data_IF_892219249337
#
_entry.id   IF_892219249337
#
_cell.length_a   1.000
_cell.length_b   1.000
_cell.length_c   1.000
_cell.angle_alpha   90.00
_cell.angle_beta   90.00
_cell.angle_gamma   90.00
#
_symmetry.space_group_name_H-M   'P 1'
#
loop_
_entity.id
_entity.type
_entity.pdbx_description
1 polymer ?
#
# COMPACT_ATOMS: atom_id res chain seq x y z
N UNK A 1 -38.17 104.07 -1.95
CA UNK A 1 -38.49 102.43 -1.87
C UNK A 1 -36.94 101.53 -1.30
N UNK A 2 -37.10 101.34 -0.18
CA UNK A 2 -36.06 100.86 0.50
C UNK A 2 -35.87 98.72 0.48
N UNK A 3 -34.56 98.33 0.02
CA UNK A 3 -34.82 96.79 -0.04
C UNK A 3 -33.86 96.59 0.90
N UNK A 4 -34.03 96.00 1.91
CA UNK A 4 -33.17 95.29 3.20
C UNK A 4 -32.63 94.10 1.93
N UNK A 5 -31.85 94.17 2.74
CA UNK A 5 -30.80 92.45 2.11
C UNK A 5 -30.07 92.05 3.51
N UNK A 6 -30.69 90.58 3.35
CA UNK A 6 -30.35 89.87 5.41
C UNK A 6 -29.24 88.96 4.71
N UNK A 7 -28.46 89.01 4.95
CA UNK A 7 -27.15 88.19 4.92
C UNK A 7 -27.39 87.31 5.88
N UNK A 8 -27.40 85.68 5.23
CA UNK A 8 -27.72 84.96 6.44
C UNK A 8 -25.82 84.38 6.23
N UNK A 9 -25.52 83.80 7.43
CA UNK A 9 -24.48 83.22 7.71
C UNK A 9 -24.43 81.70 8.09
N UNK A 10 -23.57 81.13 7.21
CA UNK A 10 -23.80 79.49 6.68
C UNK A 10 -22.71 79.18 7.87
N UNK A 11 -22.50 78.13 8.41
CA UNK A 11 -22.11 77.47 9.66
C UNK A 11 -21.53 76.24 8.74
N UNK A 12 -20.89 75.65 8.24
CA UNK A 12 -20.33 74.53 7.65
C UNK A 12 -19.55 73.60 8.54
N UNK A 13 -20.33 72.60 9.13
CA UNK A 13 -20.13 71.49 10.39
C UNK A 13 -19.21 70.51 9.27
N UNK A 14 -18.53 70.18 9.19
CA UNK A 14 -17.40 69.63 8.87
C UNK A 14 -17.67 68.08 9.45
N UNK A 15 -18.58 67.10 9.19
CA UNK A 15 -18.38 65.76 9.67
C UNK A 15 -17.16 64.95 9.27
N UNK A 16 -15.83 64.93 9.80
CA UNK A 16 -14.88 63.62 9.76
C UNK A 16 -15.09 62.40 9.84
N UNK A 17 -16.26 61.50 8.89
CA UNK A 17 -16.79 60.07 8.75
C UNK A 17 -14.93 59.34 9.21
N UNK A 18 -15.06 58.80 9.97
CA UNK A 18 -14.20 57.40 10.09
C UNK A 18 -14.39 55.95 9.63
N UNK A 19 -14.31 56.08 8.41
CA UNK A 19 -13.95 54.75 7.84
C UNK A 19 -13.47 53.75 8.43
N UNK A 20 -13.79 52.56 9.44
CA UNK A 20 -13.19 51.89 9.90
C UNK A 20 -13.27 50.62 8.91
N UNK A 21 -12.20 50.86 8.21
CA UNK A 21 -12.51 49.98 7.14
C UNK A 21 -11.84 48.07 7.55
N UNK A 22 -13.08 47.43 8.33
CA UNK A 22 -13.30 45.91 8.47
C UNK A 22 -11.70 45.59 7.43
N UNK A 23 -10.79 45.26 7.85
CA UNK A 23 -9.83 44.41 6.97
C UNK A 23 -10.53 42.95 7.32
N UNK A 24 -11.67 42.22 6.38
CA UNK A 24 -11.43 41.04 6.54
C UNK A 24 -10.12 40.19 5.96
N UNK A 25 -9.61 39.40 6.93
CA UNK A 25 -8.57 38.75 6.36
C UNK A 25 -9.10 38.00 6.16
N UNK A 26 -9.20 37.25 3.94
CA UNK A 26 -9.79 36.75 3.97
C UNK A 26 -8.78 35.17 4.06
N UNK A 27 -9.47 34.50 5.02
CA UNK A 27 -8.72 33.11 4.96
C UNK A 27 -8.12 32.33 3.34
N UNK A 28 -6.66 32.78 3.67
CA UNK A 28 -6.53 32.44 2.11
C UNK A 28 -7.12 30.42 2.35
N UNK A 29 -7.85 29.89 1.55
CA UNK A 29 -8.14 28.95 1.38
C UNK A 29 -7.54 27.90 1.05
N UNK A 30 -7.11 26.77 1.39
CA UNK A 30 -5.63 25.87 0.88
C UNK A 30 -5.97 25.63 -0.64
N UNK A 31 -5.22 25.84 -1.45
CA UNK A 31 -5.81 25.41 -2.77
C UNK A 31 -5.86 23.73 -2.72
N UNK A 32 -7.21 23.53 -3.52
CA UNK A 32 -7.36 22.11 -3.63
C UNK A 32 -6.31 20.67 -4.33
N UNK A 33 -6.01 20.15 -3.55
CA UNK A 33 -4.94 19.18 -4.53
C UNK A 33 -5.22 18.02 -4.02
N UNK A 34 -5.05 16.91 -5.12
CA UNK A 34 -5.16 15.68 -5.71
C UNK A 34 -4.31 14.61 -5.35
N UNK A 35 -4.42 13.43 -4.95
CA UNK A 35 -3.32 12.47 -5.39
C UNK A 35 -4.30 10.98 -4.78
N UNK A 36 -3.57 10.22 -6.25
CA UNK A 36 -4.22 8.67 -6.20
C UNK A 36 -3.42 8.13 -5.40
N UNK A 37 -3.81 7.10 -4.76
CA UNK A 37 -3.29 5.58 -4.16
C UNK A 37 -3.14 4.18 -4.72
N UNK A 38 -2.56 4.06 -5.80
CA UNK A 38 -2.46 2.56 -6.57
C UNK A 38 -2.50 1.32 -5.09
N UNK A 39 -3.38 0.62 -5.59
CA UNK A 39 -3.60 -0.36 -4.60
C UNK A 39 -3.04 -2.03 -5.06
N UNK A 40 -3.91 -2.62 -4.68
CA UNK A 40 -4.46 -3.86 -5.71
C UNK A 40 -5.91 -4.56 -5.66
N UNK A 41 -5.82 -5.77 -6.18
CA UNK A 41 -7.25 -6.45 -6.19
C UNK A 41 -8.07 -5.82 -4.37
N UNK A 42 -9.61 -5.81 -4.52
CA UNK A 42 -10.48 -5.61 -3.65
C UNK A 42 -10.42 -6.11 -2.46
N UNK A 43 -10.46 -6.94 -2.35
CA UNK A 43 -10.15 -8.70 -1.53
C UNK A 43 -9.25 -8.97 -0.69
N UNK A 44 -7.87 -8.14 -1.47
CA UNK A 44 -6.56 -8.12 -0.38
C UNK A 44 -6.05 -6.23 0.53
N UNK A 45 -5.36 -7.12 0.91
CA UNK A 45 -5.06 -5.52 2.38
C UNK A 45 -4.80 -5.05 1.74
N UNK A 46 -3.75 -3.81 0.00
CA UNK A 46 -3.60 -2.86 -0.33
C UNK A 46 -4.64 -2.06 -0.58
N UNK A 47 -5.71 -2.74 -0.66
CA UNK A 47 -6.78 -1.14 -0.92
C UNK A 47 -7.67 -0.85 0.22
N UNK A 48 -7.87 -1.57 1.46
CA UNK A 48 -8.51 -1.29 2.46
C UNK A 48 -7.35 -0.28 3.26
N UNK A 49 -5.84 -1.13 3.00
CA UNK A 49 -4.72 0.26 3.05
C UNK A 49 -4.57 1.60 3.10
N UNK A 50 -5.24 1.63 1.74
CA UNK A 50 -4.89 2.91 0.74
C UNK A 50 -6.25 3.95 1.47
N UNK A 51 -7.25 2.80 1.06
CA UNK A 51 -9.03 3.52 2.09
C UNK A 51 -8.11 4.01 3.61
N UNK A 52 -7.33 3.45 3.96
CA UNK A 52 -7.62 4.26 5.69
C UNK A 52 -6.51 5.18 5.28
N UNK A 53 -5.49 5.16 4.17
CA UNK A 53 -4.52 6.17 4.59
C UNK A 53 -5.32 7.63 3.96
N UNK A 54 -6.31 7.07 2.99
CA UNK A 54 -7.02 8.17 2.46
C UNK A 54 -8.07 8.54 3.27
N UNK A 55 -8.27 7.96 4.45
CA UNK A 55 -9.68 8.59 5.14
C UNK A 55 -8.61 9.55 5.94
N UNK A 56 -7.48 9.00 6.63
CA UNK A 56 -6.83 9.94 7.78
C UNK A 56 -6.68 11.21 6.81
N UNK A 57 -5.99 11.20 5.95
CA UNK A 57 -5.85 12.59 5.24
C UNK A 57 -7.15 13.57 4.41
N UNK A 58 -8.09 12.92 4.57
CA UNK A 58 -9.21 13.62 4.01
C UNK A 58 -9.82 14.22 5.06
N UNK A 59 -9.42 13.55 6.55
CA UNK A 59 -10.03 14.34 7.64
C UNK A 59 -9.57 15.73 8.20
N UNK A 60 -8.26 15.89 7.49
CA UNK A 60 -7.63 17.37 7.55
C UNK A 60 -7.71 17.94 6.41
N UNK A 61 -8.72 17.52 5.36
CA UNK A 61 -8.63 18.21 4.30
C UNK A 61 -8.99 20.03 4.17
N UNK A 62 -9.65 20.05 4.87
CA UNK A 62 -9.91 22.15 5.35
C UNK A 62 -8.47 22.64 6.06
N UNK A 63 -7.68 21.92 6.82
CA UNK A 63 -6.49 22.83 6.80
C UNK A 63 -5.43 22.51 5.58
N UNK A 64 -5.55 21.84 4.63
CA UNK A 64 -4.06 21.32 4.00
C UNK A 64 -4.44 21.38 2.51
N UNK A 65 -5.97 21.37 2.31
CA UNK A 65 -6.63 21.62 1.23
C UNK A 65 -6.13 20.32 -0.12
N UNK A 66 -5.65 18.97 0.52
CA UNK A 66 -5.57 17.69 0.30
C UNK A 66 -6.38 16.82 0.03
N UNK A 67 -7.02 16.04 -1.20
CA UNK A 67 -7.74 14.88 -1.13
C UNK A 67 -7.53 14.34 -1.98
N UNK A 68 -7.65 12.80 -1.34
CA UNK A 68 -7.21 11.30 -1.80
C UNK A 68 -8.04 10.29 -2.39
N UNK A 69 -7.64 9.56 -3.11
CA UNK A 69 -8.53 8.77 -4.19
C UNK A 69 -7.63 7.43 -3.81
N UNK A 70 -8.38 6.25 -3.85
CA UNK A 70 -8.01 4.88 -3.60
C UNK A 70 -8.12 4.59 -5.23
N UNK A 71 -7.35 3.50 -6.21
CA UNK A 71 -7.43 2.70 -7.18
C UNK A 71 -6.70 1.60 -7.08
N UNK A 72 -7.81 0.33 -7.45
CA UNK A 72 -7.71 -0.99 -7.75
C UNK A 72 -6.68 -0.96 -8.62
N UNK A 73 -5.57 -1.77 -8.90
CA UNK A 73 -4.50 -2.04 -9.78
C UNK A 73 -4.68 -3.45 -9.88
N UNK A 74 -3.60 -3.68 -10.64
CA UNK A 74 -2.39 -5.28 -10.84
C UNK A 74 -1.15 -5.57 -9.77
N UNK A 75 -1.54 -4.78 -8.88
CA UNK A 75 -0.57 -4.76 -7.47
C UNK A 75 0.93 -4.17 -7.88
N UNK A 76 1.67 -4.40 -7.07
CA UNK A 76 2.98 -4.31 -6.86
C UNK A 76 3.91 -3.58 -8.15
N UNK A 77 3.63 -4.27 -9.17
CA UNK A 77 4.66 -4.00 -10.37
C UNK A 77 3.91 -2.73 -11.37
N UNK A 78 2.55 -3.31 -10.89
CA UNK A 78 1.77 -2.04 -12.38
C UNK A 78 2.17 -0.73 -11.34
N UNK A 79 1.88 -0.40 -9.87
CA UNK A 79 1.86 0.36 -9.17
C UNK A 79 3.51 1.05 -9.46
N UNK A 80 4.26 0.29 -9.71
CA UNK A 80 5.55 0.88 -9.58
C UNK A 80 6.21 1.35 -10.68
N UNK A 81 5.75 1.19 -11.55
CA UNK A 81 5.48 1.07 -13.27
C UNK A 81 4.60 2.38 -13.31
N UNK A 82 3.60 2.99 -12.86
CA UNK A 82 2.16 3.98 -12.69
C UNK A 82 3.45 4.82 -11.98
N UNK A 83 3.70 4.89 -10.76
CA UNK A 83 4.45 6.15 -10.39
C UNK A 83 5.70 6.36 -10.95
N UNK A 84 6.46 5.82 -11.57
CA UNK A 84 7.30 6.12 -12.49
C UNK A 84 7.14 6.71 -13.94
N UNK A 85 6.14 6.20 -14.27
CA UNK A 85 5.27 7.52 -15.31
C UNK A 85 4.84 8.71 -15.12
N UNK A 86 4.39 9.00 -13.77
CA UNK A 86 3.60 9.47 -12.54
C UNK A 86 1.98 9.71 -13.77
N UNK A 87 1.53 8.48 -13.46
CA UNK A 87 0.43 8.26 -13.90
C UNK A 87 -0.40 8.04 -12.31
N UNK A 88 0.58 7.58 -11.37
CA UNK A 88 -0.17 7.42 -10.10
C UNK A 88 1.26 8.17 -8.81
N UNK A 89 -0.09 9.05 -8.12
CA UNK A 89 1.30 9.61 -6.93
C UNK A 89 2.24 9.26 -6.14
N UNK A 90 1.13 7.98 -5.82
CA UNK A 90 1.77 7.10 -4.41
C UNK A 90 1.28 5.66 -4.95
N UNK A 91 1.46 4.55 -3.89
CA UNK A 91 1.31 3.46 -3.92
C UNK A 91 1.92 2.63 -3.04
N UNK A 92 0.69 0.98 -3.00
CA UNK A 92 1.63 0.30 -2.09
C UNK A 92 2.42 -0.75 -3.02
N UNK A 93 3.56 -1.63 -2.84
CA UNK A 93 4.77 -2.48 -3.15
C UNK A 93 4.73 -3.63 -2.27
N UNK A 94 5.31 -3.99 -2.59
CA UNK A 94 5.62 -5.39 -1.68
C UNK A 94 7.59 -4.88 -1.86
N UNK A 95 8.24 -4.53 -0.82
CA UNK A 95 9.62 -4.60 -0.33
C UNK A 95 10.65 -4.78 -1.09
N UNK A 96 10.33 -5.68 -2.19
CA UNK A 96 11.36 -7.01 -3.10
C UNK A 96 11.55 -5.96 -4.07
N UNK A 97 9.97 -5.96 -4.28
CA UNK A 97 9.76 -5.02 -6.03
C UNK A 97 10.00 -3.45 -5.56
N UNK A 98 9.66 -3.07 -4.73
CA UNK A 98 10.54 -1.70 -4.70
C UNK A 98 11.62 -1.70 -4.73
N UNK A 99 12.37 -2.70 -4.06
CA UNK A 99 14.20 -3.13 -4.26
C UNK A 99 14.54 -2.78 -5.88
N UNK A 100 14.05 -3.77 -6.16
CA UNK A 100 13.99 -4.11 -8.33
C UNK A 100 13.97 -2.59 -8.86
N UNK A 101 12.66 -2.29 -8.51
CA UNK A 101 12.37 -1.22 -9.05
C UNK A 101 13.51 -0.03 -8.70
N UNK A 102 13.96 0.34 -7.56
CA UNK A 102 14.96 1.19 -7.50
C UNK A 102 16.08 1.07 -8.16
N UNK A 103 16.37 -0.28 -8.07
CA UNK A 103 17.94 -0.84 -8.39
C UNK A 103 17.98 -0.99 -9.85
N UNK A 104 16.83 -0.91 -10.86
CA UNK A 104 17.05 -1.62 -11.67
C UNK A 104 17.39 -3.00 -12.41
N UNK A 105 17.04 -3.94 -11.23
CA UNK A 105 17.17 -5.52 -11.41
C UNK A 105 16.04 -6.18 -11.83
N UNK A 106 16.45 -7.44 -11.85
CA UNK A 106 14.69 -8.12 -11.86
C UNK A 106 13.96 -8.22 -13.12
N UNK A 107 12.76 -7.86 -12.89
CA UNK A 107 11.73 -7.57 -14.26
C UNK A 107 12.44 -6.27 -14.41
N UNK A 108 12.95 -5.16 -14.28
CA UNK A 108 12.92 -4.06 -13.96
C UNK A 108 14.40 -3.58 -14.75
N UNK A 109 15.20 -4.61 -14.84
CA UNK A 109 16.64 -4.54 -15.68
C UNK A 109 16.11 -4.03 -16.89
N UNK A 110 15.25 -4.30 -17.56
CA UNK A 110 14.98 -3.59 -19.06
C UNK A 110 15.16 -2.09 -19.16
N UNK A 111 13.90 -1.80 -18.17
CA UNK A 111 13.60 -0.34 -17.93
C UNK A 111 14.96 1.00 -16.87
N UNK A 112 15.72 -0.07 -16.67
CA UNK A 112 16.67 0.65 -15.76
C UNK A 112 16.17 0.89 -14.48
N UNK A 113 17.07 1.39 -13.77
CA UNK A 113 16.53 2.13 -12.31
C UNK A 113 16.09 2.92 -12.08
N UNK A 114 15.17 3.02 -10.91
CA UNK A 114 13.96 4.34 -11.08
C UNK A 114 14.94 4.87 -10.10
N UNK A 115 15.41 5.74 -9.75
CA UNK A 115 16.15 6.77 -8.95
C UNK A 115 15.17 7.48 -8.13
N UNK A 116 14.31 8.26 -8.93
CA UNK A 116 12.98 8.79 -8.16
C UNK A 116 12.39 8.25 -7.31
N UNK A 117 11.81 6.69 -7.47
CA UNK A 117 11.35 6.36 -6.64
C UNK A 117 11.82 6.34 -4.97
N UNK A 118 10.94 6.49 -3.66
CA UNK A 118 10.56 6.47 -2.64
C UNK A 118 9.98 6.00 -1.88
N UNK A 119 10.59 5.57 -0.43
CA UNK A 119 9.57 4.75 0.41
C UNK A 119 9.20 5.89 0.66
N UNK A 120 7.51 5.51 1.74
CA UNK A 120 7.01 6.82 2.39
C UNK A 120 6.94 6.04 3.98
N UNK A 121 6.73 4.89 4.08
CA UNK A 121 6.90 4.14 5.38
C UNK A 121 6.07 2.72 4.71
N UNK A 122 6.79 1.66 5.47
CA UNK A 122 6.51 0.36 5.32
C UNK A 122 4.42 -0.14 6.01
N UNK A 123 4.20 -0.98 5.88
CA UNK A 123 3.18 -1.77 6.25
C UNK A 123 3.24 -3.06 6.97
N UNK A 124 2.10 -3.78 6.83
CA UNK A 124 2.36 -5.29 7.10
C UNK A 124 3.18 -6.04 6.60
N UNK A 125 3.61 -7.30 7.71
CA UNK A 125 4.32 -7.96 6.87
C UNK A 125 3.08 -8.86 5.69
N UNK A 126 3.83 -9.78 4.86
CA UNK A 126 3.03 -10.76 3.66
C UNK A 126 3.71 -11.76 3.27
N UNK A 127 3.42 -12.74 4.12
CA UNK A 127 3.63 -14.22 3.93
C UNK A 127 3.15 -14.55 2.73
N UNK A 128 4.10 -15.06 1.86
CA UNK A 128 3.92 -15.55 0.34
C UNK A 128 3.04 -17.11 1.18
N UNK A 129 2.17 -17.10 0.74
CA UNK A 129 0.78 -17.94 0.81
C UNK A 129 0.48 -19.04 -0.38
N UNK A 130 0.31 -20.47 0.25
CA UNK A 130 -0.23 -21.00 -0.88
C UNK A 130 -1.52 -21.79 0.13
N UNK A 131 -2.87 -21.64 -0.73
CA UNK A 131 -4.06 -22.27 -0.16
C UNK A 131 -4.09 -23.39 -1.58
N UNK A 132 -4.62 -24.64 -0.88
CA UNK A 132 -4.50 -25.73 -1.38
C UNK A 132 -6.09 -26.14 -1.20
N UNK A 133 -6.69 -26.70 -2.56
CA UNK A 133 -7.73 -28.15 -1.72
C UNK A 133 -7.49 -29.02 -0.79
N UNK A 134 -8.25 -29.35 -0.15
CA UNK A 134 -7.92 -30.73 0.85
C UNK A 134 -7.98 -32.02 0.11
N UNK A 135 -8.26 -32.11 -0.85
CA UNK A 135 -8.86 -32.99 -1.59
C UNK A 135 -7.85 -33.34 -2.93
N UNK A 136 -7.14 -32.07 -3.03
CA UNK A 136 -6.23 -31.94 -4.08
C UNK A 136 -5.02 -32.78 -3.75
N UNK A 137 -4.25 -33.41 -2.28
CA UNK A 137 -3.43 -34.14 -1.81
C UNK A 137 -1.79 -33.22 -1.56
N UNK A 138 -2.66 -31.81 -1.77
CA UNK A 138 -1.11 -30.93 -1.95
C UNK A 138 -1.03 -31.33 -0.19
N UNK A 139 0.41 -30.74 0.23
CA UNK A 139 0.54 -30.74 1.26
C UNK A 139 1.83 -30.20 1.78
N UNK A 140 2.91 -30.00 0.68
CA UNK A 140 3.63 -29.15 0.73
C UNK A 140 3.94 -28.23 -0.98
N UNK A 141 4.91 -27.26 -0.57
CA UNK A 141 5.27 -26.42 -2.22
C UNK A 141 5.60 -27.00 -3.40
N UNK A 142 6.31 -28.68 -2.94
CA UNK A 142 6.77 -29.33 -3.80
C UNK A 142 5.86 -30.22 -4.58
N UNK A 143 4.52 -30.40 -4.01
CA UNK A 143 3.35 -30.93 -4.18
C UNK A 143 2.35 -30.01 -5.51
N UNK A 144 2.87 -29.08 -5.76
CA UNK A 144 2.35 -28.02 -6.87
C UNK A 144 2.37 -29.07 -8.39
N UNK A 145 3.58 -29.18 -8.19
CA UNK A 145 4.31 -30.05 -9.54
C UNK A 145 3.30 -31.11 -10.03
N UNK A 146 2.45 -30.57 -11.56
CA UNK A 146 1.48 -31.39 -11.81
C UNK A 146 0.18 -31.18 -11.84
N UNK A 147 -0.11 -30.00 -10.72
CA UNK A 147 -1.19 -29.38 -10.43
C UNK A 147 -1.69 -28.07 -11.07
N UNK A 148 -3.40 -28.07 -11.26
CA UNK A 148 -3.43 -27.16 -11.72
C UNK A 148 -3.63 -25.58 -10.70
N UNK A 149 -2.68 -24.83 -11.12
CA UNK A 149 -1.96 -23.98 -9.83
C UNK A 149 -2.34 -22.03 -10.49
N UNK A 150 -2.96 -21.66 -9.81
CA UNK A 150 -2.87 -19.90 -9.91
C UNK A 150 -1.95 -19.60 -9.25
N UNK A 151 -1.30 -19.25 -10.04
CA UNK A 151 -0.11 -17.99 -9.65
C UNK A 151 0.35 -16.39 -9.60
N UNK A 152 -0.75 -16.18 -10.22
CA UNK A 152 -1.27 -14.61 -9.66
C UNK A 152 -1.59 -13.84 -11.44
N UNK A 153 -2.00 -12.68 -11.33
CA UNK A 153 -2.21 -11.38 -12.73
C UNK A 153 -0.77 -11.08 -12.67
N UNK A 154 -0.62 -10.80 -14.42
CA UNK A 154 0.85 -10.22 -14.95
C UNK A 154 0.28 -8.72 -14.39
N UNK A 155 1.92 -8.13 -13.70
CA UNK A 155 1.66 -6.91 -12.80
C UNK A 155 1.36 -6.95 -11.60
N UNK A 156 1.24 -8.66 -11.06
CA UNK A 156 1.18 -8.43 -9.30
C UNK A 156 2.79 -8.63 -8.90
N UNK A 157 2.98 -8.31 -7.80
CA UNK A 157 3.63 -8.76 -6.92
C UNK A 157 4.14 -10.13 -6.53
N UNK A 158 2.55 -10.70 -6.03
CA UNK A 158 2.95 -12.35 -6.07
C UNK A 158 2.77 -13.09 -6.95
N UNK A 159 2.88 -12.68 -8.08
CA UNK A 159 3.08 -13.60 -9.08
C UNK A 159 4.50 -13.63 -9.77
N UNK A 160 5.04 -11.85 -9.33
CA UNK A 160 6.72 -12.09 -9.67
C UNK A 160 7.55 -12.58 -8.50
N UNK A 161 6.84 -12.99 -7.33
CA UNK A 161 7.65 -13.16 -6.06
C UNK A 161 7.48 -14.99 -6.22
N UNK A 162 6.49 -15.14 -6.87
CA UNK A 162 5.76 -16.88 -7.39
C UNK A 162 7.16 -17.17 -8.55
N UNK A 163 7.50 -16.01 -9.63
CA UNK A 163 8.33 -16.76 -10.40
C UNK A 163 9.77 -16.68 -9.91
N UNK A 164 10.11 -15.89 -8.96
CA UNK A 164 11.45 -15.79 -8.12
C UNK A 164 11.84 -17.39 -7.41
N UNK A 165 10.77 -17.98 -6.63
CA UNK A 165 10.88 -19.31 -5.77
C UNK A 165 11.01 -20.15 -7.15
N UNK A 166 10.16 -20.27 -8.23
CA UNK A 166 10.05 -20.95 -8.99
C UNK A 166 11.98 -21.25 -9.86
N UNK A 167 12.20 -19.85 -10.04
CA UNK A 167 13.78 -19.54 -10.68
C UNK A 167 14.87 -20.57 -9.71
N UNK A 168 14.65 -20.32 -8.02
CA UNK A 168 15.10 -20.69 -7.37
C UNK A 168 15.14 -22.22 -7.61
N UNK A 169 14.00 -23.30 -7.27
CA UNK A 169 13.80 -24.29 -7.45
C UNK A 169 14.13 -25.30 -8.43
N UNK A 170 14.19 -24.36 -9.83
CA UNK A 170 15.05 -24.78 -11.11
C UNK A 170 13.35 -25.23 -11.98
N UNK A 171 12.03 -24.52 -11.49
CA UNK A 171 11.14 -24.84 -12.03
C UNK A 171 10.43 -23.90 -13.06
N UNK A 172 9.88 -24.30 -14.16
CA UNK A 172 9.16 -23.69 -15.20
C UNK A 172 7.35 -23.51 -15.58
N UNK A 173 6.75 -23.20 -16.25
CA UNK A 173 5.74 -23.13 -15.91
C UNK A 173 4.91 -24.53 -16.51
N UNK A 174 5.77 -25.40 -17.30
CA UNK A 174 5.68 -26.52 -17.70
C UNK A 174 5.65 -27.88 -16.84
N UNK A 175 5.84 -27.29 -15.24
CA UNK A 175 6.09 -28.47 -13.90
C UNK A 175 4.98 -28.49 -13.71
N UNK A 176 4.34 -27.65 -14.20
CA UNK A 176 2.42 -27.50 -13.94
C UNK A 176 1.52 -28.45 -14.47
N UNK A 177 0.44 -29.06 -14.18
CA UNK A 177 -0.71 -29.73 -15.27
C UNK A 177 -1.20 -28.37 -15.97
N UNK A 178 -1.55 -27.23 -15.30
CA UNK A 178 -2.34 -26.23 -15.92
C UNK A 178 -1.82 -25.01 -15.33
N UNK A 179 -1.15 -23.84 -15.47
CA UNK A 179 -1.56 -22.26 -14.98
C UNK A 179 -2.10 -21.77 -14.91
N UNK A 180 -2.84 -21.05 -14.26
CA UNK A 180 -3.64 -19.93 -14.26
C UNK A 180 -3.11 -18.68 -13.97
N UNK A 181 -3.57 -17.36 -14.36
CA UNK A 181 -2.90 -15.80 -14.32
C UNK A 181 -4.47 -15.08 -13.62
N UNK A 182 -5.06 -15.34 -12.74
CA UNK A 182 -5.79 -14.94 -12.05
C UNK A 182 -6.32 -13.85 -11.05
N UNK A 183 -6.71 -12.77 -11.19
CA UNK A 183 -6.30 -11.46 -10.46
C UNK A 183 -7.10 -12.39 -8.59
N UNK A 184 -6.62 -11.79 -7.86
CA UNK A 184 -6.76 -12.04 -6.57
C UNK A 184 -8.16 -12.38 -5.61
N UNK A 185 -8.97 -11.76 -6.57
CA UNK A 185 -10.52 -11.60 -6.63
C UNK A 185 -11.21 -12.47 -6.97
N UNK A 186 -10.66 -13.49 -8.03
CA UNK A 186 -11.58 -14.39 -8.46
C UNK A 186 -10.54 -16.10 -8.53
N UNK A 187 -9.53 -16.19 -7.79
CA UNK A 187 -8.89 -17.17 -7.51
C UNK A 187 -9.75 -17.93 -6.66
N UNK A 188 -9.98 -17.13 -5.36
CA UNK A 188 -10.83 -18.20 -4.32
C UNK A 188 -12.43 -18.96 -4.77
N UNK A 189 -12.90 -17.87 -5.67
CA UNK A 189 -14.00 -18.99 -5.87
C UNK A 189 -13.43 -19.76 -6.97
N UNK A 190 -12.77 -19.91 -7.76
CA UNK A 190 -11.85 -20.54 -8.88
C UNK A 190 -11.53 -22.31 -8.32
N UNK A 191 -11.01 -21.89 -6.82
CA UNK A 191 -10.57 -22.91 -6.09
C UNK A 191 -11.95 -23.83 -5.35
N UNK A 192 -12.63 -23.14 -5.10
CA UNK A 192 -13.97 -24.27 -4.40
C UNK A 192 -15.10 -24.06 -5.66
N UNK A 193 -14.85 -24.29 -6.84
CA UNK A 193 -15.50 -24.26 -7.65
C UNK A 193 -14.55 -25.60 -8.33
N UNK A 194 -13.33 -25.87 -8.01
CA UNK A 194 -12.56 -27.06 -8.76
C UNK A 194 -11.97 -26.58 -9.85
N UNK A 195 -11.72 -25.23 -10.26
CA UNK A 195 -11.24 -24.75 -11.28
C UNK A 195 -9.53 -25.38 -11.49
N UNK A 196 -8.99 -24.53 -9.63
CA UNK A 196 -7.77 -24.87 -9.85
C UNK A 196 -7.61 -25.48 -8.79
N UNK A 197 -6.61 -26.18 -8.33
CA UNK A 197 -5.91 -26.92 -6.94
C UNK A 197 -5.23 -26.02 -6.05
N UNK A 198 -4.88 -24.73 -5.93
CA UNK A 198 -4.28 -23.98 -5.46
C UNK A 198 -4.01 -22.69 -6.44
N UNK A 199 -3.87 -22.00 -5.44
CA UNK A 199 -4.22 -20.60 -5.64
C UNK A 199 -2.84 -20.11 -4.48
N UNK A 200 -1.88 -18.80 -5.11
CA UNK A 200 -1.21 -18.17 -4.63
C UNK A 200 -1.70 -16.93 -3.78
N UNK A 201 -1.03 -16.25 -2.42
CA UNK A 201 -0.94 -15.37 -2.57
C UNK A 201 -0.40 -14.95 -1.40
N UNK A 202 0.61 -13.80 -1.85
CA UNK A 202 1.44 -12.93 -0.64
C UNK A 202 0.51 -11.88 -0.31
N UNK A 203 -0.07 -11.38 1.03
CA UNK A 203 -1.17 -10.64 1.24
C UNK A 203 -0.69 -10.89 2.99
N UNK A 204 -0.85 -9.79 3.89
CA UNK A 204 -1.12 -9.83 5.14
C UNK A 204 -2.01 -10.27 5.70
N UNK A 205 -2.03 -10.91 7.02
CA UNK A 205 -3.05 -11.93 7.31
C UNK A 205 -3.38 -11.39 8.84
N UNK A 206 -4.75 -11.14 9.26
CA UNK A 206 -5.56 -12.65 8.64
C UNK A 206 -5.96 -11.52 7.32
N UNK A 207 -6.56 -12.40 6.40
CA UNK A 207 -6.92 -11.89 5.18
C UNK A 207 -8.11 -12.26 4.59
N UNK A 208 -9.20 -11.58 4.06
CA UNK A 208 -10.36 -11.34 4.10
C UNK A 208 -10.94 -12.73 3.05
N UNK A 209 -9.86 -12.69 1.75
CA UNK A 209 -9.85 -13.81 0.65
C UNK A 209 -9.68 -15.21 1.21
N UNK A 210 -8.58 -15.96 2.27
CA UNK A 210 -8.27 -16.54 2.75
C UNK A 210 -9.17 -16.94 3.91
N UNK A 211 -9.63 -16.07 4.06
CA UNK A 211 -10.82 -16.52 5.54
C UNK A 211 -12.07 -17.04 4.69
N UNK A 212 -12.49 -16.55 3.82
CA UNK A 212 -13.56 -17.01 2.56
C UNK A 212 -13.52 -18.45 2.31
N UNK A 213 -12.09 -18.52 1.62
CA UNK A 213 -12.26 -20.34 1.02
C UNK A 213 -12.42 -21.22 2.15
N UNK A 214 -11.45 -20.64 3.18
CA UNK A 214 -11.08 -21.59 4.23
C UNK A 214 -12.85 -21.80 4.92
N UNK A 215 -13.72 -20.88 4.98
CA UNK A 215 -14.95 -21.50 5.44
C UNK A 215 -15.85 -21.44 4.45
N UNK A 216 -15.93 -21.50 3.11
CA UNK A 216 -17.00 -21.80 1.80
C UNK A 216 -16.70 -23.05 1.27
N UNK A 217 -15.10 -23.55 1.47
CA UNK A 217 -14.59 -24.94 1.03
C UNK A 217 -13.79 -25.28 1.76
N UNK A 218 -13.41 -26.44 1.45
CA UNK A 218 -12.52 -27.47 2.24
C UNK A 218 -10.90 -27.06 1.97
N UNK A 219 -10.75 -25.91 2.41
CA UNK A 219 -9.02 -25.17 2.04
C UNK A 219 -7.93 -25.21 2.45
N UNK A 220 -7.13 -26.01 2.66
CA UNK A 220 -5.92 -25.60 3.75
C UNK A 220 -4.59 -24.96 3.13
N UNK A 221 -3.96 -24.49 4.40
CA UNK A 221 -3.05 -23.24 3.96
C UNK A 221 -1.69 -24.82 4.03
N UNK A 222 -0.53 -24.51 3.24
CA UNK A 222 0.23 -25.44 2.99
C UNK A 222 1.20 -24.45 3.04
N UNK A 223 2.48 -25.05 3.51
CA UNK A 223 4.16 -24.49 4.14
C UNK A 223 4.75 -23.97 3.19
N UNK A 224 5.56 -22.89 3.09
CA UNK A 224 6.60 -22.61 1.74
C UNK A 224 7.59 -22.75 2.70
N UNK A 225 8.62 -23.83 2.74
CA UNK A 225 9.83 -23.71 3.79
C UNK A 225 10.66 -24.68 2.69
N UNK A 226 12.17 -24.78 3.04
CA UNK A 226 13.10 -25.94 2.51
C UNK A 226 13.84 -25.09 2.32
N UNK A 227 15.53 -25.49 1.15
CA UNK A 227 16.81 -25.02 0.86
C UNK A 227 16.03 -23.86 -0.20
N UNK A 228 14.97 -23.37 -1.14
CA UNK A 228 15.25 -22.86 -1.92
C UNK A 228 14.37 -21.44 -1.23
N UNK A 229 13.80 -21.34 -0.20
CA UNK A 229 13.58 -20.45 0.83
C UNK A 229 14.21 -19.89 1.58
N UNK A 230 15.50 -20.84 2.30
CA UNK A 230 16.67 -20.51 2.51
C UNK A 230 17.30 -19.54 2.51
N UNK A 231 17.78 -20.04 1.21
CA UNK A 231 18.63 -19.57 -0.24
C UNK A 231 18.26 -18.51 -0.37
N UNK A 232 17.12 -18.06 -0.55
CA UNK A 232 16.32 -16.71 -0.73
C UNK A 232 16.56 -15.69 0.17
N UNK A 233 16.27 -16.12 1.64
CA UNK A 233 16.23 -15.23 2.74
C UNK A 233 17.76 -14.95 3.52
N UNK A 234 18.75 -15.83 3.10
CA UNK A 234 19.92 -15.65 3.12
C UNK A 234 20.75 -14.37 2.15
N UNK A 235 20.29 -14.57 0.67
CA UNK A 235 20.76 -13.67 -0.50
C UNK A 235 20.02 -12.14 -0.28
N UNK A 236 19.01 -12.06 0.17
CA UNK A 236 18.17 -10.90 0.07
C UNK A 236 17.68 -10.39 1.25
N UNK A 237 17.88 -8.92 1.51
CA UNK A 237 17.65 -8.81 2.97
C UNK A 237 16.22 -8.05 2.79
N UNK A 238 15.47 -8.65 2.27
CA UNK A 238 13.83 -8.03 2.20
C UNK A 238 13.55 -9.58 2.10
N UNK A 239 13.55 -10.77 2.17
CA UNK A 239 12.81 -11.74 2.42
C UNK A 239 13.19 -12.02 4.19
N UNK A 240 12.09 -12.74 4.78
CA UNK A 240 12.42 -13.23 6.30
C UNK A 240 11.23 -14.46 5.93
N UNK A 241 11.90 -15.25 7.25
CA UNK A 241 10.70 -16.08 7.61
C UNK A 241 9.55 -15.38 8.22
N UNK A 242 8.50 -16.16 7.45
CA UNK A 242 7.21 -16.07 8.36
C UNK A 242 6.65 -17.19 8.94
N UNK A 243 5.70 -16.76 10.07
CA UNK A 243 4.38 -17.76 10.49
C UNK A 243 3.56 -17.43 10.19
N UNK A 244 2.25 -18.53 9.54
CA UNK A 244 0.60 -17.50 9.49
C UNK A 244 0.46 -19.00 11.05
N UNK A 245 -0.29 -18.38 11.89
CA UNK A 245 -0.89 -18.59 13.30
C UNK A 245 -2.11 -19.56 13.45
N UNK A 246 -1.68 -20.90 13.40
CA UNK A 246 -2.62 -21.94 13.51
C UNK A 246 -3.91 -21.39 14.55
N UNK A 247 -5.22 -21.97 13.90
CA UNK A 247 -6.33 -21.41 14.23
C UNK A 247 -7.06 -20.06 13.90
N UNK A 248 -6.06 -19.47 13.04
CA UNK A 248 -6.56 -18.00 12.67
C UNK A 248 -7.49 -18.44 10.96
N UNK A 249 -7.65 -19.14 10.59
CA UNK A 249 -8.31 -19.91 9.46
C UNK A 249 -9.31 -21.16 9.74
N UNK A 250 -10.05 -21.65 9.32
CA UNK A 250 -11.01 -22.61 9.43
C UNK A 250 -10.42 -23.65 8.93
N UNK A 251 -10.24 -24.58 9.46
CA UNK A 251 -9.63 -26.18 9.39
C UNK A 251 -7.92 -26.06 9.41
N UNK A 252 -7.35 -24.86 9.62
CA UNK A 252 -5.97 -24.89 9.81
C UNK A 252 -5.40 -24.81 11.17
N UNK A 253 -5.55 -25.95 12.01
CA UNK A 253 -5.63 -25.78 13.19
C UNK A 253 -3.97 -25.19 13.91
N UNK A 254 -2.74 -25.49 12.96
CA UNK A 254 -1.66 -25.73 12.88
C UNK A 254 -0.42 -23.93 12.38
N UNK A 255 0.57 -23.81 13.02
CA UNK A 255 1.67 -23.30 12.73
C UNK A 255 1.80 -23.33 10.75
N UNK A 256 1.64 -22.22 10.02
CA UNK A 256 2.08 -22.43 8.73
C UNK A 256 3.63 -21.62 8.82
N UNK A 257 4.39 -22.18 8.10
CA UNK A 257 5.59 -21.81 8.00
C UNK A 257 5.77 -21.64 6.95
N UNK A 258 6.15 -20.13 6.29
CA UNK A 258 6.43 -19.60 4.82
C UNK A 258 8.06 -18.60 5.56
N UNK A 259 8.30 -17.52 3.73
CA UNK A 259 8.70 -16.48 3.82
C UNK A 259 7.72 -15.36 3.47
N UNK A 260 8.33 -14.02 3.42
CA UNK A 260 7.75 -12.99 2.98
C UNK A 260 8.60 -12.17 2.99
N UNK A 261 7.54 -10.95 2.32
CA UNK A 261 8.12 -9.56 2.21
C UNK A 261 7.54 -8.35 2.86
N UNK A 262 7.66 -7.53 3.07
CA UNK A 262 6.66 -6.29 3.64
C UNK A 262 6.11 -5.14 2.24
N UNK A 263 5.14 -5.14 2.80
CA UNK A 263 4.40 -4.26 1.88
C UNK A 263 4.87 -2.63 2.31
N UNK A 264 4.99 -2.03 1.51
CA UNK A 264 5.45 -0.70 1.52
C UNK A 264 4.80 0.32 0.90
N UNK A 265 4.41 1.55 1.84
CA UNK A 265 4.14 2.66 0.66
C UNK A 265 5.21 3.65 0.08
N UNK A 266 4.96 3.73 -1.36
CA UNK A 266 5.83 4.43 -1.86
C UNK A 266 5.41 5.15 -2.54
N UNK A 267 6.41 6.38 -3.42
CA UNK A 267 5.85 7.48 -4.08
C UNK A 267 7.33 7.46 -4.77
N UNK A 268 6.69 8.97 -5.49
CA UNK A 268 8.09 9.14 -6.09
C UNK A 268 8.29 10.79 -5.55
N UNK A 269 9.90 10.64 -5.82
CA UNK A 269 10.81 12.37 -5.36
C UNK A 269 10.04 13.82 -6.25
N UNK A 270 8.76 13.54 -7.37
CA UNK A 270 8.30 14.11 -8.09
C UNK A 270 7.17 15.10 -7.18
N UNK A 271 6.46 13.88 -6.36
CA UNK A 271 5.60 14.48 -5.48
C UNK A 271 6.20 15.81 -4.64
N UNK A 272 5.32 16.72 -4.26
CA UNK A 272 6.15 17.74 -3.40
C UNK A 272 6.31 17.26 -1.60
N UNK A 273 7.16 17.50 -1.23
CA UNK A 273 7.38 17.57 -0.46
C UNK A 273 6.29 17.50 0.61
N UNK A 274 5.74 18.42 1.04
CA UNK A 274 4.80 18.99 1.44
C UNK A 274 3.38 18.12 1.06
N UNK A 275 3.03 17.83 0.61
CA UNK A 275 1.81 16.39 0.41
C UNK A 275 2.50 15.23 1.18
N UNK A 276 3.73 14.78 1.08
CA UNK A 276 4.27 13.77 1.48
C UNK A 276 4.28 13.66 2.92
N UNK A 277 4.47 14.88 3.76
CA UNK A 277 4.57 15.37 5.19
C UNK A 277 3.19 15.19 5.07
N UNK A 278 1.72 15.85 4.82
CA UNK A 278 0.65 16.09 5.31
C UNK A 278 0.10 14.14 5.18
N UNK A 279 0.46 13.08 4.53
CA UNK A 279 0.22 12.03 4.32
C UNK A 279 0.56 11.27 5.77
N UNK A 280 1.84 11.72 5.81
CA UNK A 280 3.05 10.84 6.91
C UNK A 280 2.50 11.09 8.25
N UNK A 281 2.04 12.60 8.06
CA UNK A 281 1.27 13.42 9.32
C UNK A 281 -0.13 12.76 10.23
N UNK A 282 -0.92 12.96 8.47
CA UNK A 282 -2.17 12.45 8.68
C UNK A 282 -2.13 11.06 9.48
N UNK A 283 -1.41 9.89 8.71
CA UNK A 283 -1.34 8.74 9.52
C UNK A 283 -0.62 8.62 11.02
N UNK A 284 0.77 8.92 10.97
CA UNK A 284 1.24 8.66 12.33
C UNK A 284 0.75 9.76 13.24
N UNK A 285 0.16 11.03 13.23
CA UNK A 285 -0.54 11.44 14.31
C UNK A 285 -2.07 11.19 15.23
N UNK A 286 -2.33 9.99 13.76
CA UNK A 286 -3.20 8.98 14.72
C UNK A 286 -3.20 8.25 14.49
N UNK A 287 -2.07 7.24 14.81
CA UNK A 287 -1.84 6.05 14.63
C UNK A 287 -2.63 4.93 15.31
N UNK A 288 -3.13 5.05 16.77
CA UNK A 288 -4.19 4.30 17.52
C UNK A 288 -5.11 3.99 16.67
N UNK A 289 -5.41 5.60 15.82
CA UNK A 289 -7.15 5.41 15.12
C UNK A 289 -6.69 4.22 14.03
N UNK A 290 -5.75 4.27 13.06
CA UNK A 290 -5.18 4.09 12.36
C UNK A 290 -4.91 2.41 12.07
N UNK A 291 -4.43 1.94 13.21
CA UNK A 291 -4.45 0.52 13.78
C UNK A 291 -5.45 -0.44 14.05
N UNK A 292 -6.83 0.66 13.94
CA UNK A 292 -8.53 -0.02 14.36
C UNK A 292 -9.12 0.18 12.61
N UNK A 293 -8.45 0.67 11.51
CA UNK A 293 -9.08 0.55 10.67
C UNK A 293 -9.20 -0.87 9.46
N UNK A 294 -7.88 -1.96 10.08
CA UNK A 294 -7.59 -3.21 9.40
C UNK A 294 -6.95 -4.49 10.53
N UNK A 295 -8.05 -5.40 10.42
CA UNK A 295 -7.27 -6.24 11.57
C UNK A 295 -5.55 -6.03 11.39
N UNK A 296 -5.32 -6.37 10.51
CA UNK A 296 -3.65 -6.74 10.03
C UNK A 296 -2.87 -5.61 10.86
N UNK A 297 -3.20 -4.36 11.13
CA UNK A 297 -2.23 -3.34 11.28
C UNK A 297 -2.77 -2.98 12.64
N UNK A 298 -3.31 -4.05 13.81
CA UNK A 298 -3.09 -4.04 15.23
C UNK A 298 -1.36 -4.37 15.68
N UNK A 299 -0.88 -4.94 15.27
CA UNK A 299 0.45 -5.12 15.20
C UNK A 299 1.36 -3.99 14.55
N UNK A 300 1.39 -3.12 13.83
CA UNK A 300 2.11 -1.95 13.48
C UNK A 300 2.42 -1.03 14.64
N UNK A 301 4.09 -0.77 14.58
CA UNK A 301 4.35 0.15 15.19
C UNK A 301 5.73 0.88 14.94
N UNK A 302 5.49 2.48 15.21
CA UNK A 302 6.19 3.37 14.05
C UNK A 302 7.35 2.99 13.84
N UNK A 303 8.17 2.22 14.66
CA UNK A 303 9.59 1.83 14.84
C UNK A 303 9.79 0.93 13.48
N UNK A 304 9.21 0.04 13.52
CA UNK A 304 8.91 -1.33 12.45
C UNK A 304 8.74 -0.61 10.90
N UNK A 305 7.82 0.46 11.23
CA UNK A 305 7.29 0.73 9.74
C UNK A 305 8.01 2.04 8.86
N UNK A 306 9.13 2.46 9.73
CA UNK A 306 10.49 3.42 9.53
C UNK A 306 11.81 2.56 9.17
N UNK A 307 11.76 1.42 9.86
CA UNK A 307 12.89 0.81 9.87
C UNK A 307 12.92 0.14 8.92
N UNK A 308 11.89 -1.12 8.67
CA UNK A 308 12.04 -2.40 8.09
C UNK A 308 11.05 -2.02 6.46
N UNK A 309 11.66 -2.77 5.88
CA UNK A 309 11.24 -2.94 4.32
C UNK A 309 11.19 -2.06 3.69
N UNK A 310 12.11 -0.68 3.94
CA UNK A 310 12.35 0.61 3.26
C UNK A 310 13.18 0.39 2.43
N UNK A 311 13.03 -0.49 0.93
CA UNK A 311 14.71 -0.29 0.11
C UNK A 311 14.62 0.34 -0.78
N UNK A 312 14.40 1.76 -0.67
CA UNK A 312 14.28 2.26 -1.34
C UNK A 312 14.72 4.38 -0.48
N UNK A 313 15.27 5.17 -0.70
CA UNK A 313 15.36 6.20 -0.01
C UNK A 313 13.74 6.39 0.78
N UNK A 314 14.03 7.39 1.61
CA UNK A 314 12.95 7.46 2.18
C UNK A 314 12.66 8.94 1.76
N UNK A 315 11.36 9.50 1.29
CA UNK A 315 11.05 10.62 0.83
C UNK A 315 10.98 11.89 1.95
N UNK A 316 11.54 13.09 1.61
CA UNK A 316 11.90 13.86 2.29
C UNK A 316 10.86 14.57 3.01
N UNK A 317 9.57 14.14 2.54
CA UNK A 317 8.47 14.96 3.36
C UNK A 317 7.91 13.97 4.69
N UNK A 318 8.67 12.45 4.39
CA UNK A 318 8.73 11.49 5.60
C UNK A 318 9.47 11.48 6.48
N UNK A 319 10.75 11.69 5.89
CA UNK A 319 12.22 12.32 6.55
C UNK A 319 11.75 13.13 7.43
N UNK A 320 11.19 14.38 6.44
CA UNK A 320 11.12 15.72 7.98
C UNK A 320 10.08 15.43 8.58
N UNK A 321 8.80 14.54 8.94
CA UNK A 321 8.40 14.53 9.27
C UNK A 321 8.81 13.47 10.77
N UNK A 322 9.27 12.68 10.53
CA UNK A 322 10.09 11.51 11.49
C UNK A 322 11.09 12.38 12.33
N UNK A 323 12.04 13.06 11.82
CA UNK A 323 12.78 13.87 12.22
C UNK A 323 12.18 14.77 13.17
N UNK A 324 11.32 15.56 12.78
CA UNK A 324 10.44 16.43 13.82
C UNK A 324 9.62 15.39 14.74
N UNK A 325 9.26 14.53 14.70
CA UNK A 325 8.83 13.89 15.62
C UNK A 325 9.73 12.99 16.94
N UNK A 326 11.21 12.86 16.08
CA UNK A 326 11.97 12.20 17.16
C UNK A 326 12.00 10.79 16.82
N UNK A 327 11.49 9.74 15.51
CA UNK A 327 11.61 8.73 14.75
C UNK A 327 12.53 8.20 14.56
N UNK A 328 12.81 9.66 13.41
CA UNK A 328 14.64 9.31 13.22
C UNK A 328 15.66 10.37 13.94
N UNK A 329 16.24 9.65 13.61
CA UNK A 329 18.13 10.67 13.66
C UNK A 329 18.56 11.48 12.95
#
# INVERSE_FOLDING_TARGET
MKFFTKAVLLSAAFLVSATVGTLSAKQAQAEEQFFTIGTAGVTGVYYPAGGAICRLVTRGRKEHGIRCTVESTGGSIYNLNAIRQGELDMGVAQSDWQYHAYNGTALFARLGADKDLRSVFSLHSEPFTVVARRDSGIKTFDDLKGKRVNIGNPGSGMRATMEVLMKEKGWTMDDFKRVFEMKASEQGQALCDNNIDAMIYAAGHPNGAIQEVTTTCDAVLVPVEGEAVDQLVEEFPFYTYATIPGGMYVGNPDDVKSFGVKATFVSSDKVSEEMIYQVVKAVFDNFDAFKTLHPVFSTLNPKDMIEDGNTAPLHKGAERYFREKGLLK
#
